data_IF_454003771021
#
_entry.id   IF_454003771021
#
_cell.length_a   1.000
_cell.length_b   1.000
_cell.length_c   1.000
_cell.angle_alpha   90.00
_cell.angle_beta   90.00
_cell.angle_gamma   90.00
#
_symmetry.space_group_name_H-M   'P 1'
#
loop_
_entity.id
_entity.type
_entity.pdbx_description
1 polymer ?
#
# COMPACT_ATOMS: atom_id res chain seq x y z
N UNK A 1 20.37 -29.80 -10.83
CA UNK A 1 19.79 -28.79 -11.88
C UNK A 1 20.47 -27.49 -11.15
N UNK A 2 20.47 -26.54 -11.81
CA UNK A 2 20.96 -25.41 -11.51
C UNK A 2 20.07 -24.53 -10.44
N UNK A 3 20.05 -24.18 -9.20
CA UNK A 3 18.99 -23.66 -7.94
C UNK A 3 18.26 -22.60 -8.40
N UNK A 4 17.63 -22.36 -8.71
CA UNK A 4 16.42 -21.28 -9.08
C UNK A 4 16.68 -19.86 -7.99
N UNK A 5 16.90 -18.95 -8.23
CA UNK A 5 17.15 -17.99 -7.24
C UNK A 5 15.60 -17.59 -6.67
N UNK A 6 15.67 -17.49 -5.34
CA UNK A 6 14.27 -17.67 -4.45
C UNK A 6 14.14 -15.92 -4.21
N UNK A 7 15.04 -15.13 -4.38
CA UNK A 7 14.06 -13.66 -3.93
C UNK A 7 13.75 -13.15 -5.37
N UNK A 8 13.29 -12.34 -5.17
CA UNK A 8 11.68 -11.63 -6.17
C UNK A 8 11.94 -9.87 -5.74
N UNK A 9 13.04 -9.41 -6.40
CA UNK A 9 12.83 -7.98 -6.11
C UNK A 9 12.61 -7.00 -6.99
N UNK A 10 11.51 -7.95 -8.18
CA UNK A 10 10.23 -6.99 -9.35
C UNK A 10 9.42 -6.41 -8.10
N UNK A 11 9.17 -5.23 -8.62
CA UNK A 11 7.61 -4.41 -8.18
C UNK A 11 6.44 -5.38 -7.88
N UNK A 12 6.08 -5.91 -7.03
CA UNK A 12 4.17 -6.14 -6.55
C UNK A 12 4.90 -7.55 -6.40
N UNK A 13 5.94 -8.32 -7.09
CA UNK A 13 5.91 -9.66 -6.79
C UNK A 13 6.08 -10.00 -5.39
N UNK A 14 5.38 -11.47 -5.13
CA UNK A 14 5.20 -12.07 -3.99
C UNK A 14 6.69 -12.60 -3.88
N UNK A 15 7.61 -12.06 -2.39
CA UNK A 15 8.76 -12.75 -1.66
C UNK A 15 8.46 -14.31 -1.40
N UNK A 16 9.57 -15.00 -1.46
CA UNK A 16 9.14 -16.59 -0.61
C UNK A 16 9.03 -16.34 0.59
N UNK A 17 9.14 -15.09 1.79
CA UNK A 17 8.85 -15.24 2.99
C UNK A 17 8.20 -13.88 3.61
N UNK A 18 7.28 -13.62 4.01
CA UNK A 18 6.39 -12.45 4.30
C UNK A 18 7.02 -11.81 5.79
N UNK A 19 7.90 -12.07 6.14
CA UNK A 19 8.45 -11.94 7.07
C UNK A 19 8.31 -10.41 7.44
N UNK A 20 7.66 -10.79 8.80
CA UNK A 20 7.61 -9.26 9.72
C UNK A 20 6.00 -9.00 9.52
N UNK A 21 5.01 -9.64 8.30
CA UNK A 21 3.91 -9.32 8.62
C UNK A 21 2.86 -10.26 9.19
N UNK A 22 2.84 -11.27 9.90
CA UNK A 22 2.40 -12.61 9.81
C UNK A 22 1.09 -11.73 11.33
N UNK A 23 1.13 -10.79 11.86
CA UNK A 23 0.33 -10.11 12.86
C UNK A 23 -0.96 -9.36 11.80
N UNK A 24 -0.38 -8.59 10.96
CA UNK A 24 -0.92 -8.04 9.79
C UNK A 24 -2.06 -9.40 9.07
N UNK A 25 -1.60 -10.28 8.80
CA UNK A 25 -2.39 -11.06 8.15
C UNK A 25 -3.24 -11.79 8.51
N UNK A 26 -2.94 -11.70 10.01
CA UNK A 26 -3.80 -12.76 11.20
C UNK A 26 -5.00 -11.67 11.03
N UNK A 27 -4.78 -10.50 11.54
CA UNK A 27 -6.07 -9.96 11.60
C UNK A 27 -7.26 -9.93 10.65
N UNK A 28 -6.57 -9.71 9.27
CA UNK A 28 -7.37 -9.46 8.19
C UNK A 28 -8.20 -10.91 8.03
N UNK A 29 -6.97 -11.95 8.06
CA UNK A 29 -7.77 -13.51 8.36
C UNK A 29 -8.67 -13.61 8.97
N UNK A 30 -8.76 -13.36 10.52
CA UNK A 30 -9.40 -13.44 11.58
C UNK A 30 -10.99 -12.71 11.31
N UNK A 31 -10.69 -11.35 10.51
CA UNK A 31 -11.81 -10.82 10.15
C UNK A 31 -12.72 -10.93 9.05
N UNK A 32 -12.33 -12.23 7.93
CA UNK A 32 -12.69 -12.46 7.35
C UNK A 32 -14.11 -13.70 7.59
N UNK A 33 -13.22 -14.51 8.76
CA UNK A 33 -13.86 -15.38 9.62
C UNK A 33 -15.28 -14.99 10.75
N UNK A 34 -14.77 -14.07 11.41
CA UNK A 34 -15.54 -13.31 12.58
C UNK A 34 -16.63 -12.58 11.97
N UNK A 35 -16.92 -12.47 10.93
CA UNK A 35 -18.31 -11.74 9.92
C UNK A 35 -18.28 -10.47 10.10
N UNK A 36 -19.66 -9.47 9.61
CA UNK A 36 -19.55 -8.22 9.64
C UNK A 36 -19.59 -7.71 10.84
N UNK A 37 -18.85 -6.38 10.52
CA UNK A 37 -18.26 -5.82 11.66
C UNK A 37 -17.04 -6.23 12.47
N UNK A 38 -16.45 -6.96 11.76
CA UNK A 38 -15.18 -7.03 12.34
C UNK A 38 -14.18 -6.07 11.41
N UNK A 39 -13.31 -5.72 12.82
CA UNK A 39 -12.64 -4.18 12.60
C UNK A 39 -11.33 -4.62 11.62
N UNK A 40 -10.80 -5.66 10.92
CA UNK A 40 -9.98 -5.67 9.49
C UNK A 40 -11.00 -5.97 8.54
N UNK A 41 -11.98 -6.12 8.62
CA UNK A 41 -12.69 -5.42 7.28
C UNK A 41 -12.72 -4.36 6.72
N UNK A 42 -11.92 -3.37 7.18
CA UNK A 42 -11.81 -2.03 6.88
C UNK A 42 -10.44 -1.95 7.05
N UNK A 43 -9.49 -1.98 6.33
CA UNK A 43 -8.12 -1.56 6.65
C UNK A 43 -7.50 -0.50 6.27
N UNK A 44 -6.59 0.06 6.42
CA UNK A 44 -5.48 0.97 5.86
C UNK A 44 -4.18 0.14 6.03
N UNK A 45 -3.42 0.12 4.91
CA UNK A 45 -2.03 -0.62 4.91
C UNK A 45 -1.15 0.56 4.60
N UNK A 46 0.10 1.26 5.71
CA UNK A 46 0.89 2.40 4.66
C UNK A 46 2.16 2.13 5.07
N UNK A 47 3.11 2.94 4.57
CA UNK A 47 4.71 2.43 4.37
C UNK A 47 4.59 3.58 3.35
N UNK A 48 6.02 3.30 3.13
CA UNK A 48 7.18 4.27 1.88
C UNK A 48 7.27 3.54 0.92
N UNK A 49 7.76 4.06 -0.27
CA UNK A 49 7.93 3.08 -0.89
C UNK A 49 8.73 1.86 -1.08
N UNK A 50 8.55 0.89 -1.51
CA UNK A 50 9.17 -0.56 -1.48
C UNK A 50 9.06 -1.62 -0.14
N UNK A 51 8.16 -0.56 1.13
CA UNK A 51 7.74 -1.76 2.20
C UNK A 51 6.66 -2.73 1.71
N UNK A 52 6.53 -3.15 1.00
CA UNK A 52 5.59 -4.18 0.42
C UNK A 52 3.74 -3.96 0.68
N UNK A 53 3.77 -2.86 0.21
CA UNK A 53 2.43 -2.59 0.63
C UNK A 53 1.33 -3.23 -0.60
N UNK A 54 1.77 -2.75 -1.86
CA UNK A 54 1.17 -4.14 -3.18
C UNK A 54 0.97 -5.82 -2.28
N UNK A 55 2.32 -6.36 -2.37
CA UNK A 55 2.57 -7.21 -1.15
C UNK A 55 1.74 -7.74 -0.59
N UNK A 56 1.44 -7.15 0.55
CA UNK A 56 0.03 -6.81 1.53
C UNK A 56 -1.22 -7.31 0.81
N UNK A 57 -1.26 -6.64 0.11
CA UNK A 57 -2.66 -6.31 -0.67
C UNK A 57 -3.08 -7.96 -1.65
N UNK A 58 -2.12 -7.98 -2.14
CA UNK A 58 -1.61 -9.71 -2.97
C UNK A 58 -2.26 -10.63 -2.27
N UNK A 59 -1.21 -10.82 -0.74
CA UNK A 59 -1.55 -11.68 0.38
C UNK A 59 -2.94 -12.26 0.39
N UNK A 60 -3.32 -10.74 0.87
CA UNK A 60 -5.25 -10.48 1.42
C UNK A 60 -5.94 -10.95 -0.04
N UNK A 61 -5.40 -10.94 -0.61
CA UNK A 61 -6.29 -11.27 -1.89
C UNK A 61 -6.42 -12.77 -1.81
N UNK A 62 -5.16 -13.11 -1.80
CA UNK A 62 -4.89 -15.01 -1.81
C UNK A 62 -5.61 -15.48 -0.73
N UNK A 63 -5.46 -14.78 0.86
CA UNK A 63 -6.83 -15.50 1.34
C UNK A 63 -8.08 -15.29 1.35
N UNK A 64 -8.19 -14.23 0.57
CA UNK A 64 -9.67 -14.22 0.35
C UNK A 64 -10.39 -14.72 -0.66
N UNK A 65 -9.45 -15.06 -1.57
CA UNK A 65 -9.72 -16.32 -2.59
C UNK A 65 -9.64 -17.41 -2.06
N UNK A 66 -8.93 -17.83 -1.39
CA UNK A 66 -8.90 -19.39 -0.67
C UNK A 66 -9.73 -19.49 0.26
N UNK A 67 -10.86 -18.24 1.00
CA UNK A 67 -12.15 -18.57 1.42
C UNK A 67 -13.45 -17.91 0.64
N UNK A 68 -13.05 -18.51 -0.34
CA UNK A 68 -14.18 -18.07 -1.57
C UNK A 68 -14.93 -16.85 -1.60
N UNK A 69 -13.81 -15.74 -0.93
CA UNK A 69 -14.81 -14.55 -1.58
C UNK A 69 -14.34 -14.05 -3.28
N UNK A 70 -15.20 -13.08 -3.43
CA UNK A 70 -14.92 -12.31 -4.79
C UNK A 70 -14.10 -11.16 -4.24
N UNK A 71 -13.10 -11.20 -5.64
CA UNK A 71 -11.82 -9.97 -5.33
C UNK A 71 -11.79 -8.80 -6.63
N UNK A 72 -12.11 -7.69 -5.82
CA UNK A 72 -11.78 -6.78 -7.09
C UNK A 72 -10.57 -5.94 -6.63
N UNK A 73 -9.84 -5.99 -7.72
CA UNK A 73 -8.19 -4.96 -7.48
C UNK A 73 -8.22 -4.02 -8.16
N UNK A 74 -7.64 -2.86 -7.51
CA UNK A 74 -7.85 -1.89 -8.35
C UNK A 74 -6.73 -0.70 -8.27
N UNK A 75 -6.06 0.00 -9.01
CA UNK A 75 -4.53 1.06 -8.52
C UNK A 75 -5.76 2.25 -8.69
N UNK A 76 -5.52 3.12 -7.51
CA UNK A 76 -6.41 4.51 -7.62
C UNK A 76 -5.83 5.47 -8.64
N UNK A 77 -6.81 5.96 -9.25
CA UNK A 77 -6.66 7.05 -10.24
C UNK A 77 -8.20 7.43 -10.30
N UNK A 78 -7.74 9.01 -10.97
CA UNK A 78 -9.25 9.64 -11.76
C UNK A 78 -10.56 8.40 -12.32
N UNK A 79 -11.58 9.14 -11.61
CA UNK A 79 -12.90 7.93 -12.59
C UNK A 79 -12.71 6.15 -11.48
N UNK A 80 -12.06 6.02 -10.29
CA UNK A 80 -12.23 4.93 -9.60
C UNK A 80 -13.20 4.06 -9.36
N UNK A 81 -14.15 4.90 -9.28
CA UNK A 81 -15.75 4.60 -8.82
C UNK A 81 -16.39 4.00 -9.79
N UNK A 82 -16.05 4.93 -10.87
CA UNK A 82 -16.51 4.39 -12.41
C UNK A 82 -16.67 2.61 -12.70
N UNK A 83 -15.36 2.60 -13.01
CA UNK A 83 -14.01 1.30 -12.85
C UNK A 83 -14.75 0.29 -11.66
N UNK A 84 -14.83 0.31 -10.39
CA UNK A 84 -15.57 -0.82 -9.53
C UNK A 84 -17.12 -0.38 -9.90
N UNK A 85 -18.12 0.54 -10.47
CA UNK A 85 -19.66 -0.26 -11.26
C UNK A 85 -19.36 -1.21 -11.93
N UNK A 86 -18.66 -0.67 -13.26
CA UNK A 86 -18.03 -1.58 -14.34
C UNK A 86 -17.83 -2.81 -13.86
N UNK A 87 -16.70 -3.09 -12.96
CA UNK A 87 -16.36 -3.96 -12.52
C UNK A 87 -17.18 -5.45 -12.01
N UNK A 88 -17.96 -4.59 -10.87
CA UNK A 88 -19.19 -4.95 -9.98
C UNK A 88 -20.71 -5.65 -10.90
N UNK A 89 -20.88 -4.96 -12.19
CA UNK A 89 -21.87 -4.90 -12.77
C UNK A 89 -21.61 -5.36 -14.39
N UNK A 90 -20.66 -6.28 -14.79
CA UNK A 90 -20.58 -6.97 -16.09
C UNK A 90 -21.36 -7.01 -16.80
N UNK A 91 -21.97 -6.66 -18.29
CA UNK A 91 -22.39 -6.28 -18.86
C UNK A 91 -23.00 -7.83 -19.52
N UNK A 92 -24.21 -7.84 -18.83
CA UNK A 92 -24.81 -9.27 -19.32
C UNK A 92 -25.84 -9.81 -18.54
N UNK A 93 -26.78 -9.01 -17.46
CA UNK A 93 -28.01 -8.81 -17.23
C UNK A 93 -28.87 -7.43 -17.76
N UNK A 94 -29.27 -7.37 -18.23
CA UNK A 94 -30.05 -6.09 -18.45
C UNK A 94 -30.47 -5.27 -17.54
N UNK A 95 -30.06 -4.41 -17.28
CA UNK A 95 -30.82 -3.11 -16.19
C UNK A 95 -32.50 -3.22 -16.42
N UNK A 96 -32.81 -4.50 -15.75
CA UNK A 96 -34.27 -3.82 -16.02
C UNK A 96 -34.66 -2.70 -15.68
N UNK A 97 -34.96 -1.83 -16.63
CA UNK A 97 -35.84 -0.19 -16.09
C UNK A 97 -37.37 -0.50 -15.79
N UNK A 98 -37.14 -1.41 -14.37
CA UNK A 98 -38.61 -1.59 -13.62
C UNK A 98 -38.66 -1.38 -12.20
N UNK A 99 -38.53 -0.29 -11.78
CA UNK A 99 -39.58 0.21 -10.81
C UNK A 99 -38.80 1.03 -10.60
N UNK A 100 -39.30 2.52 -11.21
CA UNK A 100 -39.74 3.32 -11.30
C UNK A 100 -41.00 3.47 -11.00
N UNK A 101 -42.16 3.34 -9.98
CA UNK A 101 -43.40 3.98 -10.04
C UNK A 101 -43.47 5.19 -10.27
N UNK A 102 -44.34 6.09 -11.60
CA UNK A 102 -44.50 7.10 -11.94
C UNK A 102 -45.35 7.56 -11.12
N UNK A 103 -45.32 8.13 -10.19
CA UNK A 103 -45.81 9.37 -9.25
C UNK A 103 -46.86 9.51 -10.09
N UNK A 104 -48.09 9.36 -10.10
CA UNK A 104 -49.57 9.62 -10.66
C UNK A 104 -49.20 11.36 -10.72
N UNK A 105 -49.80 12.07 -11.76
CA UNK A 105 -48.96 12.63 -12.32
C UNK A 105 -50.65 13.82 -11.97
N UNK A 106 -50.51 14.89 -10.95
CA UNK A 106 -51.11 15.85 -11.31
C UNK A 106 -51.64 16.76 -12.09
N UNK A 107 -52.65 17.01 -13.17
CA UNK A 107 -52.82 17.54 -14.34
C UNK A 107 -52.33 18.81 -13.73
N UNK A 108 -51.24 19.64 -14.30
CA UNK A 108 -50.66 20.64 -14.70
C UNK A 108 -49.60 21.18 -14.91
N UNK A 109 -48.90 20.88 -14.65
CA UNK A 109 -47.08 20.88 -14.30
C UNK A 109 -46.76 19.58 -15.73
N UNK A 110 -45.81 20.57 -16.53
CA UNK A 110 -45.58 20.27 -17.93
C UNK A 110 -44.03 19.28 -17.22
N UNK A 111 -44.72 18.27 -18.80
CA UNK A 111 -43.42 17.55 -18.88
C UNK A 111 -42.14 18.35 -18.63
N UNK A 112 -41.19 17.92 -18.20
CA UNK A 112 -40.13 18.09 -18.19
C UNK A 112 -39.19 17.65 -19.31
N UNK A 113 -39.15 17.71 -20.45
CA UNK A 113 -38.14 17.11 -20.91
C UNK A 113 -37.02 15.63 -21.05
N UNK A 114 -37.21 14.92 -21.72
CA UNK A 114 -35.88 13.85 -21.87
C UNK A 114 -35.27 14.46 -22.43
N UNK A 115 -33.94 15.03 -21.81
CA UNK A 115 -32.78 15.86 -22.17
C UNK A 115 -32.36 16.51 -21.16
N UNK A 116 -31.34 16.57 -20.75
CA UNK A 116 -30.07 17.03 -19.52
C UNK A 116 -30.76 16.56 -18.48
N UNK A 117 -31.01 15.53 -18.02
CA UNK A 117 -29.79 14.30 -16.89
C UNK A 117 -28.39 14.05 -17.12
N UNK A 118 -27.61 15.05 -17.27
CA UNK A 118 -26.49 14.33 -17.56
C UNK A 118 -25.89 14.20 -16.00
N UNK A 119 -26.60 13.61 -15.23
CA UNK A 119 -26.11 13.22 -13.62
C UNK A 119 -24.84 12.44 -14.29
N UNK A 120 -23.46 13.44 -13.65
CA UNK A 120 -22.53 12.69 -13.31
C UNK A 120 -22.37 11.55 -12.92
N UNK A 121 -22.83 10.53 -13.62
CA UNK A 121 -23.10 8.73 -12.82
C UNK A 121 -22.15 8.24 -12.69
N UNK A 122 -20.79 8.97 -12.53
CA UNK A 122 -19.52 8.10 -12.68
C UNK A 122 -18.97 8.03 -11.63
N UNK A 123 -19.27 9.07 -10.43
CA UNK A 123 -18.85 9.07 -8.99
C UNK A 123 -19.87 8.61 -7.56
N UNK A 124 -21.62 8.90 -8.06
CA UNK A 124 -22.71 9.02 -6.86
C UNK A 124 -22.51 7.21 -5.98
N UNK A 125 -21.99 7.34 -4.90
CA UNK A 125 -22.61 6.71 -3.84
C UNK A 125 -23.58 5.89 -3.63
N UNK A 126 -24.73 6.06 -4.42
CA UNK A 126 -25.98 5.37 -4.25
C UNK A 126 -25.77 4.42 -5.65
N UNK A 127 -24.96 4.64 -6.50
CA UNK A 127 -24.78 3.66 -7.68
C UNK A 127 -23.57 2.69 -7.19
N UNK A 128 -23.23 2.74 -6.88
CA UNK A 128 -21.65 1.99 -6.15
C UNK A 128 -22.40 1.00 -4.94
N UNK A 129 -23.26 1.82 -4.23
CA UNK A 129 -23.84 1.17 -2.83
C UNK A 129 -24.75 -0.25 -3.65
N UNK A 130 -25.86 0.34 -4.92
CA UNK A 130 -26.57 -0.70 -5.74
C UNK A 130 -25.89 -1.77 -6.31
N UNK A 131 -24.82 -1.52 -6.94
CA UNK A 131 -23.66 -2.57 -7.62
C UNK A 131 -23.36 -3.29 -6.74
N UNK A 132 -22.83 -3.19 -5.38
CA UNK A 132 -22.53 -4.25 -4.50
C UNK A 132 -23.21 -5.03 -4.20
N UNK A 133 -24.61 -4.68 -3.33
CA UNK A 133 -25.81 -5.24 -2.93
C UNK A 133 -26.43 -6.38 -3.89
N UNK A 134 -26.18 -5.65 -5.18
CA UNK A 134 -26.40 -6.78 -6.36
C UNK A 134 -25.90 -8.08 -6.47
N UNK A 135 -24.34 -7.37 -6.56
CA UNK A 135 -22.99 -8.13 -6.34
C UNK A 135 -23.27 -9.75 -5.49
N UNK A 136 -23.68 -9.34 -4.17
CA UNK A 136 -23.34 -9.62 -2.98
C UNK A 136 -24.59 -10.20 -2.98
N UNK A 137 -25.91 -10.08 -3.78
CA UNK A 137 -27.15 -11.07 -3.66
C UNK A 137 -26.96 -11.77 -4.65
N UNK A 138 -26.28 -11.66 -5.72
CA UNK A 138 -25.94 -12.86 -6.75
C UNK A 138 -25.53 -14.78 -6.56
N UNK A 139 -25.82 -15.16 -7.27
CA UNK A 139 -25.88 -16.70 -7.11
C UNK A 139 -24.19 -17.01 -6.83
N UNK A 140 -23.16 -16.13 -7.23
CA UNK A 140 -21.93 -16.39 -7.24
C UNK A 140 -20.99 -16.01 -5.68
N UNK A 141 -21.51 -15.17 -5.09
CA UNK A 141 -21.56 -14.90 -3.44
C UNK A 141 -22.25 -15.96 -2.48
N UNK A 142 -21.51 -16.90 -2.08
CA UNK A 142 -22.28 -17.83 -0.87
C UNK A 142 -22.30 -17.56 0.20
N UNK A 143 -23.19 -17.87 1.46
CA UNK A 143 -23.56 -17.78 2.26
C UNK A 143 -22.45 -17.31 3.23
N UNK A 144 -22.33 -16.70 3.88
CA UNK A 144 -20.99 -15.59 4.78
C UNK A 144 -20.08 -15.80 4.11
N UNK A 145 -20.01 -15.21 2.96
CA UNK A 145 -18.87 -14.54 2.01
C UNK A 145 -19.35 -13.15 1.07
N UNK A 146 -18.28 -12.46 0.58
CA UNK A 146 -18.60 -11.46 0.39
C UNK A 146 -17.63 -11.01 -0.65
N UNK A 147 -17.25 -9.97 -0.92
CA UNK A 147 -16.59 -9.09 -2.01
C UNK A 147 -15.34 -8.47 -1.26
N UNK A 148 -14.23 -8.69 -1.58
CA UNK A 148 -12.83 -7.84 -0.82
C UNK A 148 -12.96 -6.91 -1.80
N UNK A 149 -12.93 -6.45 -1.44
CA UNK A 149 -12.06 -4.80 -2.63
C UNK A 149 -10.68 -3.90 -2.48
N UNK A 150 -9.32 -4.01 -3.14
CA UNK A 150 -7.91 -3.73 -2.60
C UNK A 150 -7.68 -2.47 -3.75
N UNK A 151 -7.93 -0.91 -2.74
CA UNK A 151 -7.16 -0.15 -3.50
C UNK A 151 -5.50 0.12 -2.86
N UNK A 152 -4.79 -0.15 -4.30
CA UNK A 152 -3.21 0.57 -4.08
C UNK A 152 -3.19 1.66 -4.39
N UNK A 153 -2.15 2.36 -4.00
CA UNK A 153 -1.81 3.66 -4.48
C UNK A 153 -2.70 4.64 -4.33
N UNK A 154 -3.79 4.84 -2.97
CA UNK A 154 -4.72 5.47 -2.83
C UNK A 154 -4.89 6.95 -2.68
N UNK A 155 -3.45 7.56 -2.55
CA UNK A 155 -2.99 8.98 -2.44
C UNK A 155 -3.51 9.28 -3.89
N UNK A 156 -3.36 8.90 -5.06
CA UNK A 156 -3.24 9.16 -6.39
C UNK A 156 -5.11 9.06 -6.96
N UNK A 157 -6.25 8.46 -6.06
CA UNK A 157 -7.80 8.88 -5.81
C UNK A 157 -8.27 10.18 -6.04
N UNK A 158 -9.12 10.50 -6.78
CA UNK A 158 -10.16 12.20 -6.49
C UNK A 158 -10.86 11.98 -5.04
N UNK A 159 -10.75 13.15 -4.14
CA UNK A 159 -11.18 12.85 -3.29
C UNK A 159 -13.02 12.70 -3.26
N UNK A 160 -13.52 13.10 -4.16
CA UNK A 160 -14.63 12.38 -4.46
C UNK A 160 -15.10 10.99 -4.24
N UNK A 161 -14.19 10.48 -5.30
CA UNK A 161 -14.35 8.97 -5.02
C UNK A 161 -14.23 7.89 -4.13
N UNK A 162 -13.01 8.88 -2.73
CA UNK A 162 -13.13 7.29 -1.24
C UNK A 162 -14.25 8.09 -0.64
N UNK A 163 -14.88 9.46 -0.89
CA UNK A 163 -15.62 9.60 -0.02
C UNK A 163 -17.06 9.01 -0.67
N UNK A 164 -17.37 8.49 -1.67
CA UNK A 164 -18.37 7.76 -2.60
C UNK A 164 -18.45 6.45 -2.09
N UNK A 165 -16.66 6.08 -2.10
CA UNK A 165 -16.66 4.57 -1.96
C UNK A 165 -16.75 4.02 0.13
N UNK A 166 -16.58 5.45 0.53
CA UNK A 166 -16.54 5.01 1.72
C UNK A 166 -17.89 4.79 2.46
N UNK A 167 -18.87 5.53 1.68
CA UNK A 167 -20.24 5.57 2.36
C UNK A 167 -21.31 5.13 1.20
N UNK A 168 -20.80 4.50 0.29
CA UNK A 168 -21.37 3.17 -0.30
C UNK A 168 -21.01 1.81 0.54
N UNK A 169 -19.81 2.00 1.13
CA UNK A 169 -19.63 0.76 2.27
C UNK A 169 -20.47 0.31 3.48
N UNK A 170 -20.00 1.47 3.97
CA UNK A 170 -21.04 2.10 5.39
C UNK A 170 -22.42 1.73 4.79
N UNK A 171 -23.02 2.04 3.85
CA UNK A 171 -24.51 1.52 3.96
C UNK A 171 -24.70 0.20 3.59
N UNK A 172 -23.80 -0.46 2.84
CA UNK A 172 -24.12 -1.53 2.28
C UNK A 172 -24.05 -2.73 4.02
N UNK A 173 -22.97 -2.13 4.85
CA UNK A 173 -22.35 -2.63 5.78
C UNK A 173 -23.95 -2.74 6.92
N UNK A 174 -24.21 -1.21 6.95
CA UNK A 174 -26.04 -1.43 7.42
C UNK A 174 -27.02 -2.16 7.02
N UNK A 175 -27.37 -2.26 5.45
CA UNK A 175 -27.99 -3.16 5.00
C UNK A 175 -28.04 -4.87 5.39
N UNK A 176 -26.69 -4.89 5.39
CA UNK A 176 -26.64 -6.09 5.84
C UNK A 176 -27.10 -6.77 7.53
N UNK A 177 -26.88 -5.29 8.46
CA UNK A 177 -26.97 -5.23 10.14
C UNK A 177 -28.41 -5.65 10.30
N UNK A 178 -29.08 -4.95 9.21
CA UNK A 178 -30.66 -4.74 9.25
C UNK A 178 -31.90 -5.44 8.75
N UNK A 179 -30.94 -6.94 8.13
CA UNK A 179 -31.10 -7.91 7.49
C UNK A 179 -31.73 -9.17 8.68
N UNK A 180 -33.02 -9.63 8.62
CA UNK A 180 -33.17 -11.07 9.17
C UNK A 180 -32.14 -11.95 8.96
N UNK A 181 -31.11 -11.63 8.06
CA UNK A 181 -29.85 -13.04 8.00
C UNK A 181 -29.42 -13.27 9.44
N UNK A 182 -28.92 -14.45 9.83
CA UNK A 182 -27.72 -14.85 11.22
C UNK A 182 -26.59 -14.46 10.44
N UNK A 183 -25.94 -14.04 11.55
CA UNK A 183 -24.27 -13.35 11.33
C UNK A 183 -23.76 -14.33 10.90
N UNK A 184 -23.74 -15.84 10.85
CA UNK A 184 -23.17 -16.44 10.26
C UNK A 184 -23.04 -16.33 8.32
N UNK A 185 -24.40 -16.11 7.88
CA UNK A 185 -24.88 -16.35 6.71
C UNK A 185 -24.73 -15.26 6.26
N UNK A 186 -24.58 -13.79 7.26
CA UNK A 186 -24.42 -12.63 6.60
C UNK A 186 -23.37 -12.59 5.45
N UNK A 187 -23.47 -11.94 4.06
CA UNK A 187 -23.37 -11.40 3.22
C UNK A 187 -22.62 -10.02 3.13
N UNK A 188 -21.19 -9.85 3.24
CA UNK A 188 -20.81 -8.41 3.67
C UNK A 188 -19.68 -8.32 2.54
N UNK A 189 -18.84 -6.80 2.64
CA UNK A 189 -17.56 -6.38 1.75
C UNK A 189 -16.66 -5.99 2.91
N UNK A 190 -15.42 -6.58 2.59
CA UNK A 190 -13.86 -6.00 3.02
C UNK A 190 -13.82 -4.79 2.26
N UNK A 191 -13.23 -3.94 2.53
CA UNK A 191 -12.13 -2.84 1.84
C UNK A 191 -10.79 -2.84 2.37
N UNK A 192 -9.91 -2.66 1.63
CA UNK A 192 -8.23 -2.55 1.97
C UNK A 192 -7.72 -1.69 1.10
N UNK A 193 -7.77 -0.51 1.85
CA UNK A 193 -6.81 0.57 0.95
C UNK A 193 -5.29 -0.04 1.16
N UNK A 194 -4.25 0.60 0.22
CA UNK A 194 -2.70 0.75 0.62
C UNK A 194 -2.44 2.75 0.02
N UNK A 195 -1.45 2.55 0.71
CA UNK A 195 -0.93 4.41 0.43
C UNK A 195 -0.17 4.93 1.12
N UNK A 196 0.45 6.57 1.03
CA UNK A 196 1.03 6.57 1.88
C UNK A 196 0.84 6.85 2.85
N UNK A 197 1.49 7.09 4.39
CA UNK A 197 0.87 7.27 5.74
C UNK A 197 0.62 8.64 5.84
N UNK A 198 1.09 10.21 5.39
CA UNK A 198 0.48 11.65 5.10
C UNK A 198 -1.28 11.41 4.79
N UNK A 199 -1.55 10.28 3.51
CA UNK A 199 -3.02 10.51 3.18
C UNK A 199 -3.98 10.25 4.11
N UNK A 200 -3.69 9.83 5.15
CA UNK A 200 -4.35 9.64 6.37
C UNK A 200 -4.86 10.89 6.81
N UNK A 201 -3.75 11.95 7.19
CA UNK A 201 -4.27 13.05 7.33
C UNK A 201 -5.14 14.14 6.35
N UNK A 202 -5.02 13.48 4.82
CA UNK A 202 -5.77 14.33 3.98
C UNK A 202 -7.50 13.71 4.01
N UNK A 203 -7.49 12.16 4.62
CA UNK A 203 -8.82 11.50 4.72
C UNK A 203 -9.05 12.21 6.11
N UNK A 204 -8.58 11.96 7.00
CA UNK A 204 -9.07 12.08 8.42
C UNK A 204 -9.55 13.79 8.78
N UNK A 205 -9.10 14.79 7.82
CA UNK A 205 -9.27 16.06 8.18
C UNK A 205 -11.09 16.63 7.76
N UNK A 206 -11.93 15.61 7.31
CA UNK A 206 -13.05 15.90 6.51
C UNK A 206 -14.02 14.77 7.68
N UNK A 207 -15.46 15.22 7.68
CA UNK A 207 -16.53 15.18 8.42
C UNK A 207 -17.36 13.66 7.75
N UNK A 208 -17.25 13.61 6.81
CA UNK A 208 -17.76 12.26 6.27
C UNK A 208 -17.40 11.01 5.87
N UNK A 209 -15.64 11.07 6.42
CA UNK A 209 -15.36 10.18 6.29
C UNK A 209 -14.75 9.58 7.84
N UNK A 210 -15.70 10.11 8.80
CA UNK A 210 -15.53 8.86 10.06
C UNK A 210 -15.65 7.93 10.28
N UNK A 211 -16.14 7.38 8.87
CA UNK A 211 -16.12 5.74 8.65
C UNK A 211 -14.81 5.22 8.34
N UNK A 212 -13.91 5.88 7.87
CA UNK A 212 -12.10 5.30 7.54
C UNK A 212 -11.56 5.85 8.98
N UNK A 213 -11.88 6.60 9.54
CA UNK A 213 -11.33 6.59 10.98
C UNK A 213 -11.65 5.25 12.14
N UNK A 214 -12.60 4.70 11.38
CA UNK A 214 -12.96 3.38 11.98
C UNK A 214 -12.28 2.23 11.28
N UNK A 215 -11.18 2.34 10.87
CA UNK A 215 -10.75 1.62 9.77
C UNK A 215 -9.73 0.78 10.53
N UNK A 216 -9.05 -0.52 10.29
CA UNK A 216 -7.99 -0.81 11.34
C UNK A 216 -6.82 -0.64 10.90
N UNK A 217 -5.68 0.40 11.49
CA UNK A 217 -4.62 0.95 10.84
C UNK A 217 -3.67 0.10 10.81
N UNK A 218 -2.69 0.09 9.91
CA UNK A 218 -1.07 -1.11 9.83
C UNK A 218 -0.58 -0.56 9.19
N UNK A 219 0.47 0.68 9.91
CA UNK A 219 2.04 1.03 9.34
C UNK A 219 3.01 0.03 8.92
N UNK A 220 3.57 -0.82 7.95
CA UNK A 220 4.56 -1.13 7.24
C UNK A 220 5.41 -0.61 7.73
N UNK A 221 6.41 -1.05 8.47
CA UNK A 221 7.80 -0.81 8.84
C UNK A 221 8.60 -1.69 8.64
N UNK A 222 10.21 -1.46 8.89
CA UNK A 222 11.55 -2.59 8.70
C UNK A 222 11.08 -3.43 9.21
N UNK A 223 11.67 -4.30 9.05
CA UNK A 223 11.73 -5.93 9.27
C UNK A 223 13.24 -6.04 10.47
N UNK A 224 12.67 -6.29 11.84
CA UNK A 224 13.82 -6.49 12.76
C UNK A 224 14.85 -7.48 11.95
N UNK A 225 16.38 -6.81 12.29
CA UNK A 225 16.99 -7.22 11.78
C UNK A 225 17.62 -8.98 12.10
N UNK A 226 17.45 -9.59 13.16
CA UNK A 226 17.34 -11.25 13.75
C UNK A 226 15.97 -11.65 12.65
N UNK A 227 15.12 -11.31 12.68
CA UNK A 227 13.68 -12.06 11.32
C UNK A 227 14.35 -12.08 10.17
N UNK A 228 15.09 -10.61 9.37
CA UNK A 228 15.83 -11.11 8.19
C UNK A 228 17.18 -12.14 7.72
N UNK A 229 18.18 -12.16 8.86
CA UNK A 229 18.72 -13.03 9.20
C UNK A 229 18.23 -13.97 9.17
N UNK A 230 16.82 -14.68 10.16
CA UNK A 230 16.88 -16.02 10.04
C UNK A 230 15.85 -16.44 8.50
N UNK A 231 15.52 -15.63 8.12
CA UNK A 231 14.39 -15.60 6.98
C UNK A 231 15.79 -15.95 5.59
N UNK A 232 16.56 -15.40 5.88
CA UNK A 232 17.93 -15.41 4.65
C UNK A 232 18.35 -16.80 5.05
N UNK A 233 18.64 -17.31 5.82
CA UNK A 233 19.00 -18.54 6.83
C UNK A 233 17.78 -19.89 5.94
N UNK A 234 17.06 -19.73 6.04
CA UNK A 234 15.44 -20.25 5.78
C UNK A 234 15.46 -20.48 4.11
N UNK A 235 15.26 -19.30 3.82
CA UNK A 235 15.14 -18.83 2.46
C UNK A 235 16.70 -19.38 1.06
N UNK A 236 17.64 -19.19 2.04
CA UNK A 236 18.36 -20.07 1.27
C UNK A 236 19.17 -21.50 1.24
N UNK A 237 18.69 -22.02 2.51
CA UNK A 237 18.51 -23.59 2.74
C UNK A 237 17.76 -24.42 1.59
N UNK A 238 16.35 -23.87 2.05
CA UNK A 238 15.31 -24.40 1.19
C UNK A 238 15.37 -24.04 -0.17
N UNK A 239 16.10 -23.73 -0.40
CA UNK A 239 16.12 -23.52 -2.27
C UNK A 239 17.47 -24.10 -2.74
N UNK A 240 18.48 -24.70 -1.37
CA UNK A 240 19.58 -25.49 -1.77
C UNK A 240 21.06 -24.84 -2.38
N UNK A 241 20.66 -23.96 -1.25
CA UNK A 241 22.23 -23.34 -0.79
C UNK A 241 22.64 -23.23 0.69
N UNK A 242 23.69 -22.88 1.50
CA UNK A 242 24.08 -22.56 2.37
C UNK A 242 24.33 -21.41 2.46
N UNK A 243 24.51 -20.68 3.78
CA UNK A 243 24.95 -19.36 4.18
C UNK A 243 24.96 -19.54 5.71
N UNK A 244 26.69 -19.39 6.19
CA UNK A 244 26.53 -19.20 7.98
C UNK A 244 25.52 -18.05 8.55
N UNK A 245 25.42 -18.34 9.60
CA UNK A 245 24.73 -17.44 10.70
C UNK A 245 25.27 -16.03 10.65
N UNK A 246 27.10 -15.81 10.27
CA UNK A 246 27.38 -14.67 10.53
C UNK A 246 27.30 -13.73 9.12
N UNK A 247 27.57 -14.34 8.12
CA UNK A 247 27.14 -13.79 7.04
C UNK A 247 25.51 -13.65 6.33
N UNK A 248 24.68 -14.38 7.12
CA UNK A 248 23.36 -13.93 6.98
C UNK A 248 23.22 -13.06 8.03
N UNK A 249 23.35 -12.55 9.08
CA UNK A 249 23.46 -11.64 9.83
C UNK A 249 24.41 -9.98 9.07
N UNK A 250 24.83 -10.24 8.63
CA UNK A 250 25.87 -9.47 7.97
C UNK A 250 25.02 -8.93 6.51
N UNK A 251 24.22 -9.71 5.92
CA UNK A 251 23.44 -9.45 4.46
C UNK A 251 22.21 -9.00 5.44
N UNK A 252 21.28 -9.26 6.50
CA UNK A 252 20.65 -8.62 7.38
C UNK A 252 20.87 -7.06 7.46
N UNK A 253 22.13 -6.63 8.09
CA UNK A 253 22.62 -5.64 8.58
C UNK A 253 23.10 -4.85 7.67
N UNK A 254 23.29 -5.14 6.39
CA UNK A 254 23.55 -4.04 4.70
C UNK A 254 22.32 -3.86 4.10
N UNK A 255 20.49 -4.54 4.46
CA UNK A 255 20.00 -4.10 4.44
C UNK A 255 19.42 -3.50 5.02
N UNK A 256 19.29 -3.01 6.30
CA UNK A 256 18.82 -2.28 7.23
C UNK A 256 17.66 -2.45 7.98
N UNK A 257 16.64 -3.82 7.36
CA UNK A 257 15.27 -4.17 7.66
C UNK A 257 14.50 -3.63 6.16
N UNK A 258 14.58 -2.59 5.43
CA UNK A 258 14.16 -2.63 4.53
C UNK A 258 13.76 -3.98 3.60
N UNK A 259 12.76 -4.11 3.43
CA UNK A 259 11.86 -5.16 2.57
C UNK A 259 12.15 -5.04 1.02
N UNK A 260 12.73 -4.09 0.72
CA UNK A 260 12.90 -4.21 -0.66
C UNK A 260 14.13 -4.33 -1.15
N UNK A 261 15.12 -3.54 -0.19
CA UNK A 261 16.52 -4.17 -0.29
C UNK A 261 17.11 -5.54 0.71
N UNK A 262 16.27 -6.02 1.47
CA UNK A 262 16.46 -7.26 2.03
C UNK A 262 16.05 -8.09 0.80
N UNK A 263 15.09 -7.93 -0.44
CA UNK A 263 15.33 -8.98 -1.32
C UNK A 263 16.24 -8.61 -2.67
N UNK A 264 16.88 -7.47 -2.91
CA UNK A 264 17.96 -7.27 -3.46
C UNK A 264 19.46 -7.92 -3.04
N UNK A 265 19.74 -7.14 -2.29
CA UNK A 265 20.86 -7.83 -1.23
C UNK A 265 21.02 -9.89 -1.54
N UNK A 266 19.41 -10.28 -0.91
CA UNK A 266 19.68 -11.72 -1.17
C UNK A 266 19.50 -12.01 -2.68
N UNK A 267 19.02 -11.41 -3.19
CA UNK A 267 19.22 -11.76 -5.26
C UNK A 267 20.27 -11.81 -5.54
N UNK A 268 21.33 -10.24 -4.88
CA UNK A 268 22.84 -10.58 -5.93
C UNK A 268 23.51 -11.21 -5.22
N UNK A 269 23.57 -11.51 -3.73
CA UNK A 269 24.27 -12.55 -2.99
C UNK A 269 24.07 -13.87 -3.61
N UNK A 270 22.82 -14.18 -4.27
CA UNK A 270 22.71 -15.50 -4.70
C UNK A 270 23.47 -15.50 -6.35
N UNK A 271 23.08 -14.61 -6.91
CA UNK A 271 23.47 -14.68 -8.14
C UNK A 271 25.14 -14.59 -8.22
N UNK A 272 25.37 -14.07 -7.45
CA UNK A 272 27.46 -13.70 -6.83
C UNK A 272 27.97 -15.19 -6.51
N UNK A 273 27.43 -16.06 -5.85
CA UNK A 273 27.64 -17.29 -5.27
C UNK A 273 27.07 -18.43 -6.98
N UNK A 274 26.30 -18.09 -7.59
CA UNK A 274 25.53 -19.11 -8.10
C UNK A 274 26.72 -18.72 -9.77
N UNK A 275 27.15 -17.92 -10.20
CA UNK A 275 28.12 -17.57 -10.63
C UNK A 275 29.16 -18.50 -10.38
N UNK A 276 29.39 -18.37 -9.44
CA UNK A 276 30.94 -19.17 -9.49
C UNK A 276 30.49 -20.81 -9.24
N UNK A 277 29.66 -21.01 -9.22
CA UNK A 277 29.05 -22.56 -9.44
C UNK A 277 29.14 -23.21 -8.18
N UNK A 278 29.01 -22.21 -7.00
CA UNK A 278 28.99 -22.30 -6.04
C UNK A 278 27.26 -22.56 -4.81
N UNK A 279 27.74 -23.78 -3.92
CA UNK A 279 26.23 -23.97 -3.35
C UNK A 279 26.50 -23.30 -1.52
N UNK A 280 27.43 -22.02 -1.37
CA UNK A 280 27.51 -21.86 -0.68
C UNK A 280 27.97 -20.50 -0.53
N UNK A 281 27.15 -19.27 0.03
CA UNK A 281 27.10 -17.90 0.02
C UNK A 281 27.85 -17.56 0.76
N UNK A 282 29.20 -16.91 0.43
CA UNK A 282 30.10 -16.47 1.28
C UNK A 282 30.39 -14.94 1.98
N UNK A 283 31.11 -14.51 2.79
CA UNK A 283 31.15 -13.22 3.07
C UNK A 283 31.53 -12.38 1.49
N UNK A 284 32.16 -12.98 0.47
CA UNK A 284 32.59 -12.42 -0.36
C UNK A 284 31.18 -12.18 -1.59
N UNK A 285 30.90 -13.00 -1.83
CA UNK A 285 29.12 -12.85 -2.42
C UNK A 285 28.47 -11.43 -1.79
N UNK A 286 28.46 -11.95 -0.30
CA UNK A 286 27.50 -10.66 -0.05
C UNK A 286 27.99 -9.30 0.15
N UNK A 287 29.26 -8.94 -0.35
CA UNK A 287 30.07 -7.71 -0.45
C UNK A 287 29.91 -7.18 -1.79
N UNK A 288 30.22 -8.56 -2.38
CA UNK A 288 29.60 -8.11 -4.14
C UNK A 288 27.85 -7.75 -4.39
N UNK A 289 27.33 -9.05 -4.29
CA UNK A 289 25.87 -8.87 -3.70
C UNK A 289 25.23 -7.63 -3.29
N UNK A 290 25.56 -7.27 -2.18
CA UNK A 290 25.39 -5.36 -1.48
C UNK A 290 25.92 -4.02 -2.25
N UNK A 291 26.92 -4.88 -3.01
CA UNK A 291 27.35 -3.53 -3.71
C UNK A 291 26.17 -3.19 -5.40
N UNK A 292 26.01 -4.20 -5.46
CA UNK A 292 24.77 -4.45 -6.91
C UNK A 292 23.57 -4.15 -5.87
N UNK A 293 23.11 -4.47 -5.18
CA UNK A 293 21.97 -4.11 -4.63
C UNK A 293 22.17 -2.76 -4.29
N UNK A 294 22.87 -2.25 -3.79
CA UNK A 294 22.85 -0.55 -3.90
C UNK A 294 22.76 0.19 -5.06
N UNK A 295 23.85 -0.57 -5.98
CA UNK A 295 23.03 0.74 -7.08
C UNK A 295 21.82 0.26 -7.88
N UNK A 296 21.25 -0.96 -7.68
CA UNK A 296 19.99 -1.43 -8.15
C UNK A 296 19.04 -0.46 -7.34
N UNK A 297 19.39 -0.36 -6.30
CA UNK A 297 18.24 0.61 -5.11
C UNK A 297 18.23 2.41 -5.43
N UNK A 298 19.51 2.68 -6.02
CA UNK A 298 19.72 4.20 -6.11
C UNK A 298 18.92 4.66 -7.17
N UNK A 299 19.30 3.68 -8.41
CA UNK A 299 18.34 3.50 -9.66
C UNK A 299 16.63 3.35 -9.52
N UNK A 300 16.26 2.72 -8.31
CA UNK A 300 14.87 1.96 -8.37
C UNK A 300 13.96 3.51 -6.87
N UNK A 301 14.76 4.05 -6.30
CA UNK A 301 14.46 4.42 -5.53
C UNK A 301 15.35 5.61 -5.28
N UNK A 302 15.98 5.87 -5.17
CA UNK A 302 17.07 6.81 -4.92
C UNK A 302 16.62 8.09 -6.01
N UNK A 303 16.92 8.05 -7.30
CA UNK A 303 17.02 8.57 -8.06
C UNK A 303 15.72 9.34 -8.49
N UNK A 304 14.61 8.02 -8.43
CA UNK A 304 13.14 8.89 -8.52
C UNK A 304 12.81 9.57 -7.15
N UNK A 305 12.94 9.56 -6.61
CA UNK A 305 13.19 9.92 -5.05
C UNK A 305 13.23 11.78 -5.56
N UNK A 306 14.45 11.80 -5.83
CA UNK A 306 15.09 13.15 -6.37
C UNK A 306 14.64 13.81 -7.79
N UNK A 307 13.78 12.81 -8.57
CA UNK A 307 12.97 13.37 -9.42
C UNK A 307 11.78 14.49 -9.22
N UNK A 308 11.81 15.71 -10.00
CA UNK A 308 10.84 16.56 -9.66
C UNK A 308 11.68 17.88 -8.05
N UNK A 309 12.47 17.28 -7.34
CA UNK A 309 13.16 18.05 -6.75
C UNK A 309 13.48 19.53 -7.13
N UNK A 310 13.34 20.95 -6.39
CA UNK A 310 13.92 21.80 -7.46
C UNK A 310 14.96 21.84 -6.56
N UNK A 311 16.02 23.15 -6.97
CA UNK A 311 17.31 23.52 -7.11
C UNK A 311 17.43 23.81 -5.30
N UNK A 312 16.32 24.31 -4.57
CA UNK A 312 16.20 24.59 -3.51
C UNK A 312 16.38 23.90 -2.35
N UNK A 313 15.40 22.60 -2.79
CA UNK A 313 15.54 21.26 -1.78
C UNK A 313 16.49 20.68 -2.33
N UNK A 314 17.07 20.08 -3.10
CA UNK A 314 18.25 19.62 -3.65
C UNK A 314 19.42 20.21 -2.66
N UNK A 315 19.12 21.34 -2.53
CA UNK A 315 20.38 22.25 -1.77
C UNK A 315 20.22 21.99 -0.04
N UNK A 316 19.22 22.17 0.60
CA UNK A 316 18.78 21.33 1.63
C UNK A 316 19.11 19.69 1.95
N UNK A 317 18.64 18.99 0.70
CA UNK A 317 19.10 17.27 1.28
C UNK A 317 20.42 17.15 1.23
N UNK A 318 21.49 17.78 0.41
CA UNK A 318 22.83 18.04 0.15
C UNK A 318 23.14 18.47 1.64
N UNK A 319 22.89 19.39 2.52
CA UNK A 319 23.47 20.05 3.25
C UNK A 319 22.99 19.12 4.47
N UNK A 320 21.73 18.13 4.48
CA UNK A 320 21.66 17.78 5.32
C UNK A 320 22.88 16.13 5.45
N UNK A 321 22.69 15.41 3.86
CA UNK A 321 23.49 14.88 3.27
C UNK A 321 24.91 14.66 4.14
N UNK A 322 25.77 15.70 4.56
CA UNK A 322 26.81 15.77 5.24
C UNK A 322 26.93 15.10 6.74
N UNK A 323 25.60 15.24 7.73
CA UNK A 323 25.62 14.02 8.72
C UNK A 323 25.49 12.53 8.80
N UNK A 324 25.11 12.02 7.21
CA UNK A 324 24.78 10.96 7.47
C UNK A 324 25.65 9.90 7.81
N UNK A 325 25.84 9.04 8.51
CA UNK A 325 24.63 8.43 8.93
C UNK A 325 23.49 8.93 10.41
N UNK A 326 24.06 10.09 11.09
CA UNK A 326 23.51 11.06 12.03
C UNK A 326 22.49 11.41 11.43
N UNK A 327 21.28 11.82 12.65
CA UNK A 327 20.24 12.84 12.14
C UNK A 327 21.50 14.31 11.99
N UNK A 328 20.68 14.93 11.32
CA UNK A 328 20.60 16.72 11.45
C UNK A 328 20.20 17.35 11.77
N UNK A 329 20.69 18.60 12.52
CA UNK A 329 20.59 19.83 13.58
C UNK A 329 19.76 20.76 12.30
N UNK A 330 18.72 20.96 12.51
CA UNK A 330 17.65 22.05 11.46
C UNK A 330 18.51 23.38 11.20
N UNK A 331 19.30 23.76 12.71
CA UNK A 331 20.44 25.22 12.99
C UNK A 331 21.31 24.97 11.70
N UNK A 332 21.96 23.76 11.84
CA UNK A 332 22.76 23.63 11.23
C UNK A 332 22.93 23.40 9.35
N UNK A 333 21.57 23.19 9.05
CA UNK A 333 21.27 23.77 7.96
C UNK A 333 21.36 24.96 7.11
N UNK A 334 20.80 25.85 8.33
CA UNK A 334 20.47 27.15 7.92
C UNK A 334 22.13 28.22 7.86
N UNK A 335 22.72 27.25 8.22
CA UNK A 335 24.22 27.69 8.67
C UNK A 335 25.15 27.21 7.45
N UNK A 336 25.12 26.02 6.78
CA UNK A 336 25.79 25.17 5.71
C UNK A 336 24.78 25.57 4.74
N UNK A 337 23.80 26.30 4.35
CA UNK A 337 22.61 26.54 3.13
C UNK A 337 22.81 28.41 2.79
N UNK A 338 23.41 28.95 4.19
CA UNK A 338 23.29 30.83 4.57
C UNK A 338 22.23 30.78 4.07
N UNK A 339 20.79 30.20 4.39
CA UNK A 339 19.45 30.72 4.42
C UNK A 339 18.71 31.15 5.60
N UNK A 340 17.82 31.77 5.39
CA UNK A 340 16.37 32.31 6.58
C UNK A 340 15.98 31.03 7.13
N UNK A 341 16.15 31.55 8.22
CA UNK A 341 14.52 30.32 9.20
C UNK A 341 13.49 30.20 8.57
N UNK A 342 13.13 31.26 7.90
CA UNK A 342 11.95 31.44 6.93
C UNK A 342 11.84 30.27 5.79
N UNK A 343 12.98 30.14 5.51
CA UNK A 343 13.46 29.34 3.83
C UNK A 343 13.68 27.54 4.12
N UNK A 344 14.34 27.49 5.86
CA UNK A 344 14.60 26.02 6.37
C UNK A 344 12.83 25.72 6.39
N UNK A 345 12.26 26.91 7.19
CA UNK A 345 10.99 25.91 7.67
C UNK A 345 9.86 25.80 6.19
N UNK A 346 10.03 26.38 5.34
CA UNK A 346 9.10 26.38 4.12
C UNK A 346 9.37 24.79 3.11
N UNK A 347 11.11 24.66 3.14
CA UNK A 347 11.15 23.47 2.80
C UNK A 347 11.96 22.29 3.63
N UNK A 348 11.51 22.51 4.64
CA UNK A 348 11.73 21.25 5.91
C UNK A 348 10.16 20.86 5.58
N UNK A 349 8.65 21.80 5.46
CA UNK A 349 7.28 21.43 5.49
C UNK A 349 7.25 20.96 3.95
N UNK A 350 8.58 21.27 2.97
CA UNK A 350 7.94 20.68 1.51
C UNK A 350 8.48 18.99 1.51
N UNK A 351 9.69 19.04 2.21
CA UNK A 351 10.55 17.82 2.21
C UNK A 351 9.93 16.76 2.99
N UNK A 352 9.51 17.47 4.16
CA UNK A 352 8.25 16.05 4.81
C UNK A 352 6.89 15.70 4.27
N UNK A 353 6.63 16.85 3.77
CA UNK A 353 5.52 16.40 2.24
C UNK A 353 5.77 15.44 1.05
N UNK A 354 6.82 15.89 0.69
CA UNK A 354 7.45 14.83 -0.50
C UNK A 354 8.12 13.55 0.34
N UNK A 355 8.29 13.31 1.26
CA UNK A 355 8.96 12.82 2.32
C UNK A 355 10.32 11.88 1.83
N UNK A 356 10.72 12.83 1.32
CA UNK A 356 12.52 12.69 1.47
C UNK A 356 13.12 12.83 2.77
N UNK A 357 12.57 13.38 3.88
CA UNK A 357 13.31 13.66 5.45
C UNK A 357 11.77 13.53 6.12
N UNK A 358 12.36 13.28 7.77
CA UNK A 358 11.30 12.92 8.85
C UNK A 358 11.91 13.87 10.15
N UNK A 359 11.05 14.08 11.09
CA UNK A 359 11.81 14.37 12.02
C UNK A 359 12.42 13.08 12.90
N UNK A 360 13.75 13.26 13.61
CA UNK A 360 14.02 12.20 13.93
C UNK A 360 14.48 12.94 15.90
N UNK A 361 13.89 13.52 16.48
CA UNK A 361 13.87 14.80 17.49
C UNK A 361 13.77 15.88 17.60
N UNK A 362 13.81 16.53 18.79
CA UNK A 362 13.26 18.39 19.04
C UNK A 362 14.45 18.57 18.18
N UNK A 363 14.10 18.97 17.20
CA UNK A 363 15.14 19.80 16.07
C UNK A 363 16.09 19.57 15.50
N UNK A 364 15.60 18.14 15.00
CA UNK A 364 16.47 17.13 14.21
C UNK A 364 15.83 16.63 13.20
N UNK A 365 16.08 16.29 11.69
CA UNK A 365 16.08 15.87 10.48
C UNK A 365 16.65 14.49 10.23
N UNK A 366 15.98 13.15 9.62
CA UNK A 366 16.53 12.21 9.44
C UNK A 366 16.07 11.84 7.50
N UNK A 367 17.09 11.61 6.83
CA UNK A 367 16.22 10.66 5.67
C UNK A 367 15.12 9.57 5.67
N UNK A 368 14.01 9.88 5.09
CA UNK A 368 13.45 8.85 5.33
C UNK A 368 13.18 7.90 4.17
N UNK A 369 13.71 8.02 3.09
CA UNK A 369 14.10 7.19 2.27
C UNK A 369 15.39 6.31 2.58
N UNK A 370 15.55 5.18 2.42
CA UNK A 370 17.03 4.69 3.23
C UNK A 370 18.23 5.11 2.09
N UNK A 371 19.60 5.34 2.58
CA UNK A 371 20.07 5.25 1.55
C UNK A 371 20.30 6.67 0.73
N UNK A 372 19.20 7.42 0.89
CA UNK A 372 19.20 8.53 -0.16
C UNK A 372 20.26 9.66 0.40
N UNK A 373 20.65 9.27 1.60
CA UNK A 373 21.84 10.32 2.11
C UNK A 373 23.19 10.48 1.83
N UNK A 374 23.53 8.60 1.52
CA UNK A 374 24.72 8.59 1.02
C UNK A 374 24.88 8.30 -0.54
N UNK A 375 23.45 8.00 -1.48
CA UNK A 375 23.68 8.32 -2.47
C UNK A 375 23.79 9.89 -2.45
N UNK A 376 23.42 11.25 -2.11
CA UNK A 376 23.47 12.76 -2.24
C UNK A 376 24.87 12.86 -1.91
N UNK A 377 25.37 12.03 -1.24
CA UNK A 377 27.79 12.13 -0.91
C UNK A 377 28.07 11.69 -2.12
N UNK A 378 27.26 10.67 -2.82
CA UNK A 378 28.08 10.47 -4.18
C UNK A 378 27.83 11.37 -5.59
N UNK A 379 27.25 12.03 -5.24
CA UNK A 379 26.54 12.94 -6.65
C UNK A 379 27.34 14.22 -6.23
#
# INVERSE_FOLDING_TARGET
>A
MPSINPFKPTAGKMPPILIGRQPIIDDFSEALDNGVGAPGRIMLITGQRGFGKTVMLTEFRRIAKARHWEVIAETASTGLVARLIATLSPTGMRLDQADISPSIGIAGIATASLGQARFSAESNPLTLRNALNRRLNSRKIGKGKGILITIDETQAAAHEDLVAIATAVQHVITDADESDVPDADKKGVAIVFAGLPYMLNDLLDNEVTTFLRRALRRELQNVPLPDVRNAFLETVLDSGKTVSEPDAREAARLSDGYPYMVQLVGYYMWQSAQRRHSDVITASDIATGAADALLAFDDAVCAPAMDGTTSAERLFLKAMAKDVPDPTQVRDIAERTKRSRSWVSKYRAALIKDRLIRSAGHGQLEFAVPHLGQYLQSL
#
